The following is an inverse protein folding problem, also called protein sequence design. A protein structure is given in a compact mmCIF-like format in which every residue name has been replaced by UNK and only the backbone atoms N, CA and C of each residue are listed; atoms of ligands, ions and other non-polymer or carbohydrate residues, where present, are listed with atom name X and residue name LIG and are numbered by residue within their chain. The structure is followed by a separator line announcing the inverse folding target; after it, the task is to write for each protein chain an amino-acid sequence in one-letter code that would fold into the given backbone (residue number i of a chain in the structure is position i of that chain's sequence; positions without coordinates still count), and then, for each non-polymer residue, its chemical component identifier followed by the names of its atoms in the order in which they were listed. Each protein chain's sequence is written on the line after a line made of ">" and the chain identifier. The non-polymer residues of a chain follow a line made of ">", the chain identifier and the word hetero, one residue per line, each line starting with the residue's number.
data_IF_855435864207
#
_entry.id   IF_855435864207
#
_cell.length_a   1.000
_cell.length_b   1.000
_cell.length_c   1.000
_cell.angle_alpha   90.00
_cell.angle_beta   90.00
_cell.angle_gamma   90.00
#
_symmetry.space_group_name_H-M   'P 1'
#
loop_
_entity.id
_entity.type
_entity.pdbx_description
1 polymer ?
#
# COMPACT_ATOMS: atom_id res chain seq x y z
N UNK A 1 6.12 -16.72 69.47
CA UNK A 1 4.99 -16.83 68.44
C UNK A 1 5.27 -15.10 67.98
N UNK A 2 5.80 -15.45 67.01
CA UNK A 2 5.95 -14.50 65.68
C UNK A 2 5.35 -14.77 64.75
N UNK A 3 4.30 -14.29 64.04
CA UNK A 3 3.55 -14.43 62.82
C UNK A 3 4.42 -13.85 61.57
N UNK A 4 4.65 -14.22 60.25
CA UNK A 4 5.13 -13.39 59.77
C UNK A 4 4.15 -13.73 58.74
N UNK A 5 3.76 -12.31 58.14
CA UNK A 5 2.36 -12.63 57.20
C UNK A 5 3.38 -12.16 55.88
N UNK A 6 3.02 -13.45 54.72
CA UNK A 6 3.55 -13.38 53.64
C UNK A 6 2.38 -12.75 52.46
N UNK A 7 3.20 -11.14 52.24
CA UNK A 7 1.97 -10.41 50.98
C UNK A 7 2.75 -10.71 49.78
N UNK A 8 1.62 -11.74 49.10
CA UNK A 8 2.21 -12.03 47.90
C UNK A 8 1.45 -11.39 46.88
N UNK A 9 2.44 -10.58 46.42
CA UNK A 9 2.32 -9.37 45.50
C UNK A 9 1.88 -10.38 43.75
N UNK A 10 0.76 -10.35 43.38
CA UNK A 10 0.68 -10.81 42.08
C UNK A 10 1.15 -9.67 41.00
N UNK A 11 2.15 -9.95 39.86
CA UNK A 11 2.48 -8.99 39.12
C UNK A 11 1.58 -9.47 37.72
N UNK A 12 0.37 -8.72 37.82
CA UNK A 12 0.17 -9.31 35.86
C UNK A 12 1.00 -8.96 35.31
N UNK A 13 1.37 -9.36 34.65
CA UNK A 13 2.09 -9.40 33.15
C UNK A 13 0.88 -9.16 32.04
N UNK A 14 1.34 -7.89 31.58
CA UNK A 14 0.51 -7.65 30.07
C UNK A 14 0.71 -8.28 29.13
N UNK A 15 0.24 -9.82 28.29
CA UNK A 15 1.55 -10.18 27.27
C UNK A 15 0.84 -8.71 25.97
N UNK A 16 2.64 -8.24 25.32
CA UNK A 16 2.26 -7.59 24.46
C UNK A 16 2.18 -8.38 23.00
N UNK A 17 1.38 -8.32 22.36
CA UNK A 17 0.98 -9.19 21.08
C UNK A 17 1.31 -8.60 19.97
N UNK A 18 1.68 -7.03 20.33
CA UNK A 18 1.64 -5.73 19.18
C UNK A 18 3.12 -6.16 18.38
N UNK A 19 4.18 -6.93 18.78
CA UNK A 19 5.71 -7.06 18.25
C UNK A 19 5.72 -7.74 17.18
N UNK A 20 5.35 -8.97 17.20
CA UNK A 20 5.43 -9.72 15.93
C UNK A 20 5.36 -9.29 14.85
N UNK A 21 3.83 -8.48 13.91
CA UNK A 21 3.45 -7.87 13.16
C UNK A 21 4.37 -6.77 13.10
N UNK A 22 5.09 -6.01 13.64
CA UNK A 22 5.85 -4.95 13.25
C UNK A 22 6.67 -5.15 13.00
N UNK A 23 7.25 -6.47 13.45
CA UNK A 23 9.14 -6.75 13.32
C UNK A 23 8.65 -7.18 11.66
N UNK A 24 7.95 -7.86 11.25
CA UNK A 24 8.21 -8.16 9.73
C UNK A 24 8.22 -7.03 8.93
N UNK A 25 7.43 -5.76 9.41
CA UNK A 25 7.20 -4.36 8.83
C UNK A 25 8.55 -3.57 8.52
N UNK A 26 9.85 -4.38 9.35
CA UNK A 26 10.70 -3.39 8.62
C UNK A 26 11.97 -4.71 7.75
N UNK A 27 11.38 -5.69 7.44
CA UNK A 27 12.38 -6.43 6.38
C UNK A 27 12.04 -6.10 5.15
N UNK A 28 11.32 -4.89 4.88
CA UNK A 28 11.16 -4.66 3.02
C UNK A 28 12.84 -4.16 2.16
N UNK A 29 12.75 -4.57 1.13
CA UNK A 29 13.81 -4.32 0.66
C UNK A 29 14.32 -3.01 0.79
N UNK A 30 13.43 -2.38 1.10
CA UNK A 30 13.71 -0.73 1.60
C UNK A 30 13.19 -0.02 2.33
N UNK A 31 13.01 0.92 3.32
CA UNK A 31 12.46 1.41 4.31
C UNK A 31 11.39 2.04 3.53
N UNK A 32 10.60 1.67 4.54
CA UNK A 32 8.62 2.14 4.48
C UNK A 32 7.65 2.27 5.79
N UNK A 33 8.77 3.32 6.60
CA UNK A 33 8.49 4.01 7.88
C UNK A 33 7.54 5.25 7.93
N UNK A 34 7.75 6.11 6.64
CA UNK A 34 6.87 7.44 6.17
C UNK A 34 5.11 6.49 5.86
N UNK A 35 5.68 5.83 5.05
CA UNK A 35 4.21 4.75 4.62
C UNK A 35 3.34 4.25 5.77
N UNK A 36 3.92 3.62 6.77
CA UNK A 36 3.68 2.69 7.57
C UNK A 36 3.16 4.09 8.54
N UNK A 37 3.20 5.21 8.90
CA UNK A 37 2.86 6.50 9.35
C UNK A 37 1.40 6.80 9.01
N UNK A 38 1.50 7.15 7.82
CA UNK A 38 0.65 7.15 6.53
C UNK A 38 -0.73 6.01 6.77
N UNK A 39 -0.31 4.82 6.70
CA UNK A 39 -1.24 3.89 6.66
C UNK A 39 -2.13 3.70 8.10
N UNK A 40 -0.97 4.04 9.15
CA UNK A 40 -1.91 4.19 10.74
C UNK A 40 -2.60 5.14 11.04
N UNK A 41 -2.75 6.51 9.92
CA UNK A 41 -3.66 7.33 9.95
C UNK A 41 -5.13 6.95 10.05
N UNK A 42 -6.09 7.55 11.57
CA UNK A 42 -7.44 7.11 11.33
C UNK A 42 -8.55 7.48 10.58
N UNK A 43 -7.94 8.57 10.07
CA UNK A 43 -9.06 8.82 8.51
C UNK A 43 -7.92 9.08 7.23
N UNK A 44 -8.63 8.17 6.43
CA UNK A 44 -7.82 8.25 5.11
C UNK A 44 -9.11 8.66 4.13
N UNK A 45 -8.84 9.77 3.28
CA UNK A 45 -9.46 10.20 1.68
C UNK A 45 -9.91 9.04 1.43
N UNK A 46 -11.24 9.25 0.47
CA UNK A 46 -11.45 7.87 -0.53
C UNK A 46 -11.50 8.37 -1.83
N UNK A 47 -10.94 7.89 -2.85
CA UNK A 47 -10.93 7.45 -3.78
C UNK A 47 -11.60 6.75 -4.61
N UNK A 48 -12.39 6.93 -5.56
CA UNK A 48 -13.33 6.32 -6.16
C UNK A 48 -12.30 5.24 -7.66
N UNK A 49 -12.56 4.28 -7.88
CA UNK A 49 -11.56 3.77 -9.28
C UNK A 49 -12.41 4.41 -10.57
N UNK A 50 -11.27 4.79 -11.20
CA UNK A 50 -11.54 5.65 -12.22
C UNK A 50 -11.68 7.07 -12.02
N UNK A 51 -11.52 7.80 -10.88
CA UNK A 51 -11.45 9.04 -10.54
C UNK A 51 -9.97 9.49 -10.91
N UNK A 52 -9.63 10.77 -11.50
CA UNK A 52 -8.79 11.65 -11.88
C UNK A 52 -8.57 13.21 -10.40
N UNK A 53 -7.61 12.88 -9.60
CA UNK A 53 -6.96 13.77 -8.71
C UNK A 53 -6.37 14.83 -9.22
N UNK A 54 -6.01 15.79 -8.38
CA UNK A 54 -5.84 17.41 -8.59
C UNK A 54 -4.58 17.36 -8.25
N UNK A 55 -4.46 16.35 -7.16
CA UNK A 55 -2.76 16.52 -6.99
C UNK A 55 -2.62 15.06 -6.33
N UNK A 56 -1.00 14.76 -6.17
CA UNK A 56 -0.93 13.31 -5.58
C UNK A 56 -0.50 13.67 -4.07
N UNK A 57 -1.62 12.58 -3.15
CA UNK A 57 -1.61 13.05 -2.31
C UNK A 57 -0.55 12.74 -1.29
N UNK A 58 -0.46 13.55 -0.20
CA UNK A 58 1.01 13.69 0.31
C UNK A 58 0.24 12.97 1.86
N UNK A 59 -0.18 11.66 1.55
CA UNK A 59 -0.76 10.43 2.81
C UNK A 59 -1.01 9.36 2.05
N UNK A 60 -1.25 8.55 2.83
CA UNK A 60 -2.23 7.20 2.16
C UNK A 60 -3.76 7.46 2.08
N UNK A 61 -4.15 6.87 1.11
CA UNK A 61 -5.85 7.20 1.01
C UNK A 61 -6.47 5.63 0.66
N UNK A 62 -7.60 5.73 0.91
CA UNK A 62 -8.56 4.26 0.49
C UNK A 62 -8.88 4.79 -1.57
N UNK A 63 -8.49 3.55 -2.01
CA UNK A 63 -9.33 3.05 -2.96
C UNK A 63 -10.59 2.24 -3.42
N UNK A 64 -11.41 2.83 -3.90
CA UNK A 64 -12.42 1.58 -3.95
C UNK A 64 -12.93 1.56 -5.17
N UNK A 65 -12.44 0.06 -5.29
CA UNK A 65 -11.90 -0.68 -6.80
C UNK A 65 -13.50 -1.12 -7.25
N UNK A 66 -13.29 -1.62 -8.26
CA UNK A 66 -14.42 -2.14 -9.09
C UNK A 66 -14.58 -3.93 -9.19
N UNK A 67 -15.57 -4.54 -9.41
CA UNK A 67 -15.02 -5.83 -9.40
C UNK A 67 -14.25 -6.01 -11.17
N UNK A 68 -13.40 -7.18 -11.15
CA UNK A 68 -12.57 -7.09 -12.09
C UNK A 68 -12.78 -7.22 -13.15
N UNK A 69 -14.06 -7.70 -13.38
CA UNK A 69 -14.99 -7.93 -14.73
C UNK A 69 -15.47 -6.77 -14.78
N UNK A 70 -15.26 -5.74 -14.16
CA UNK A 70 -15.81 -4.24 -14.49
C UNK A 70 -14.67 -2.81 -14.69
N UNK A 71 -13.35 -3.38 -14.22
CA UNK A 71 -12.27 -2.94 -14.38
C UNK A 71 -11.89 -2.17 -15.86
N UNK A 72 -11.94 -1.36 -16.01
CA UNK A 72 -11.21 -0.47 -16.94
C UNK A 72 -9.72 -0.14 -16.93
N UNK A 73 -8.82 -0.87 -17.75
CA UNK A 73 -7.35 -0.60 -17.55
C UNK A 73 -6.79 0.41 -18.97
N UNK A 74 -6.15 1.15 -18.49
CA UNK A 74 -5.41 2.40 -19.88
C UNK A 74 -4.50 0.94 -20.56
N UNK A 75 -3.87 0.16 -19.86
CA UNK A 75 -3.45 -0.86 -20.65
C UNK A 75 -3.61 -2.26 -19.95
N UNK A 76 -3.72 -3.06 -20.90
CA UNK A 76 -3.73 -5.12 -20.19
C UNK A 76 -2.73 -4.52 -18.50
N UNK A 77 -3.03 -5.11 -17.42
CA UNK A 77 -2.38 -5.85 -16.59
C UNK A 77 -1.39 -6.51 -17.09
N UNK A 78 0.23 -6.17 -16.65
CA UNK A 78 0.91 -6.86 -17.01
C UNK A 78 1.15 -8.35 -16.73
N UNK A 79 0.59 -8.44 -15.75
CA UNK A 79 0.36 -10.31 -15.39
C UNK A 79 -1.06 -10.30 -15.32
N UNK A 80 -1.36 -11.34 -16.01
CA UNK A 80 -2.48 -12.25 -15.90
C UNK A 80 -2.89 -12.54 -14.28
N UNK A 81 -4.15 -12.25 -14.11
CA UNK A 81 -4.99 -12.69 -13.16
C UNK A 81 -4.67 -13.93 -12.76
N UNK A 82 -4.93 -14.43 -11.52
CA UNK A 82 -4.70 -15.90 -11.51
C UNK A 82 -6.13 -16.24 -11.27
N UNK A 83 -7.01 -15.70 -10.98
CA UNK A 83 -8.68 -15.95 -11.51
C UNK A 83 -9.31 -15.07 -12.36
N UNK A 84 -10.57 -15.32 -12.57
CA UNK A 84 -11.31 -14.13 -13.07
C UNK A 84 -11.85 -13.05 -11.94
N UNK A 85 -11.80 -13.19 -10.57
CA UNK A 85 -12.44 -12.97 -9.66
C UNK A 85 -11.76 -11.74 -8.88
N UNK A 86 -11.87 -11.05 -8.00
CA UNK A 86 -11.06 -10.48 -6.89
C UNK A 86 -11.70 -9.17 -7.75
N UNK A 87 -11.02 -8.14 -7.93
CA UNK A 87 -11.53 -6.33 -7.62
C UNK A 87 -9.78 -5.89 -8.78
N UNK A 88 -10.34 -4.40 -9.32
CA UNK A 88 -9.80 -3.66 -10.24
C UNK A 88 -10.10 -2.56 -9.85
N UNK A 89 -9.22 -1.90 -10.37
CA UNK A 89 -9.50 0.09 -11.15
C UNK A 89 -8.63 0.68 -11.12
N UNK A 90 -8.35 2.04 -11.63
CA UNK A 90 -7.85 2.39 -12.05
C UNK A 90 -7.49 4.16 -11.45
N UNK A 91 -6.51 4.90 -10.58
CA UNK A 91 -6.42 6.21 -10.47
C UNK A 91 -5.63 7.22 -11.47
N UNK A 92 -6.09 7.99 -11.74
CA UNK A 92 -5.64 9.26 -12.90
C UNK A 92 -4.75 10.20 -11.72
N UNK A 93 -3.43 10.32 -11.68
CA UNK A 93 -2.32 11.58 -11.09
C UNK A 93 -2.03 12.35 -12.08
N UNK A 94 -2.06 13.62 -11.34
CA UNK A 94 -1.38 14.67 -12.42
C UNK A 94 -0.32 14.53 -12.70
N UNK A 95 1.23 15.44 -13.26
CA UNK A 95 2.35 15.66 -13.52
C UNK A 95 3.01 15.51 -12.31
N UNK A 96 4.00 15.02 -11.82
CA UNK A 96 5.02 15.11 -10.74
C UNK A 96 5.98 16.65 -11.39
N UNK A 97 5.78 16.75 -10.01
CA UNK A 97 6.98 18.53 -10.17
C UNK A 97 8.28 18.19 -10.61
N UNK A 98 8.80 16.33 -10.69
CA UNK A 98 10.31 16.35 -10.73
C UNK A 98 10.60 14.93 -11.16
N UNK A 99 10.89 14.41 -12.09
CA UNK A 99 11.42 13.28 -12.58
C UNK A 99 11.81 12.54 -11.41
N UNK A 100 11.89 11.06 -11.46
CA UNK A 100 12.89 9.75 -10.63
C UNK A 100 12.01 9.17 -10.13
N UNK A 101 12.94 8.13 -9.19
CA UNK A 101 11.86 6.92 -8.54
C UNK A 101 10.94 7.24 -7.88
N UNK A 102 9.78 6.57 -8.47
CA UNK A 102 8.70 7.09 -7.01
C UNK A 102 8.02 5.60 -6.70
N UNK A 103 7.91 5.74 -5.62
CA UNK A 103 7.18 4.48 -4.64
C UNK A 103 6.53 4.43 -4.59
N UNK A 104 5.36 3.25 -5.07
CA UNK A 104 3.81 3.23 -4.90
C UNK A 104 3.42 2.01 -3.71
N UNK A 105 2.89 2.03 -2.53
CA UNK A 105 2.60 1.07 -1.60
C UNK A 105 1.48 0.81 -1.47
N UNK A 106 0.59 -0.37 -1.28
CA UNK A 106 -0.84 -0.82 -0.57
C UNK A 106 -0.78 -1.81 0.25
N UNK A 107 -1.77 -1.44 1.42
CA UNK A 107 -1.85 -2.66 1.82
C UNK A 107 -2.15 -3.89 2.10
N UNK A 108 -2.92 -4.43 0.54
CA UNK A 108 -3.34 -5.86 0.55
C UNK A 108 -2.08 -6.61 -0.93
N UNK A 109 -2.39 -7.63 -1.19
CA UNK A 109 -1.73 -8.21 -2.99
C UNK A 109 -2.87 -7.33 -3.88
N UNK A 110 -1.60 -7.04 -4.57
CA UNK A 110 -2.67 -6.56 -6.10
C UNK A 110 -1.56 -6.57 -7.10
N UNK A 111 -1.28 -6.80 -8.12
CA UNK A 111 -0.49 -5.92 -9.25
C UNK A 111 -1.04 -4.47 -9.47
N UNK A 112 0.30 -4.21 -9.36
CA UNK A 112 0.49 -2.68 -9.68
C UNK A 112 1.42 -2.37 -11.26
N UNK A 113 0.68 -1.93 -11.68
CA UNK A 113 1.12 -1.45 -13.16
C UNK A 113 1.04 0.27 -13.30
N UNK A 114 1.93 1.03 -13.60
CA UNK A 114 1.84 2.67 -14.08
C UNK A 114 2.21 2.70 -15.12
N UNK A 115 1.16 3.30 -15.59
CA UNK A 115 0.71 4.15 -16.72
C UNK A 115 1.60 5.40 -17.35
N UNK A 116 2.34 5.65 -17.94
CA UNK A 116 3.07 7.10 -18.38
C UNK A 116 2.89 7.19 -19.37
N UNK A 117 2.97 8.19 -20.37
CA UNK A 117 2.78 8.59 -21.81
C UNK A 117 2.76 7.37 -22.80
N UNK A 118 1.73 6.25 -22.38
CA UNK A 118 0.91 5.45 -22.74
C UNK A 118 1.52 3.89 -22.80
N UNK A 119 2.92 4.14 -22.29
CA UNK A 119 3.87 2.46 -21.71
C UNK A 119 3.95 2.92 -20.43
N UNK A 120 3.77 1.24 -20.09
CA UNK A 120 4.60 1.04 -18.57
C UNK A 120 5.70 1.95 -17.95
N UNK A 121 5.33 2.52 -16.97
CA UNK A 121 6.77 2.96 -16.29
C UNK A 121 7.21 1.90 -16.05
N UNK A 122 8.68 2.03 -16.14
CA UNK A 122 10.07 1.29 -15.73
C UNK A 122 9.93 0.80 -14.25
N UNK A 123 9.69 -0.63 -13.84
CA UNK A 123 9.61 -0.98 -12.49
C UNK A 123 11.51 -0.82 -12.11
N UNK A 124 11.59 -0.63 -11.25
CA UNK A 124 13.46 -0.67 -10.55
C UNK A 124 13.33 -1.77 -9.65
N UNK A 125 11.93 -2.22 -9.00
CA UNK A 125 12.29 -3.11 -7.84
C UNK A 125 10.82 -3.24 -7.27
N UNK A 126 10.38 -4.54 -6.79
CA UNK A 126 9.16 -4.96 -5.76
C UNK A 126 10.12 -5.37 -4.50
N UNK A 127 9.22 -5.24 -3.30
CA UNK A 127 9.37 -5.88 -2.06
C UNK A 127 7.56 -6.02 -1.70
N UNK A 128 7.58 -7.10 -0.51
CA UNK A 128 6.55 -7.67 -0.12
C UNK A 128 6.31 -8.38 0.95
N UNK A 129 5.45 -8.28 1.93
CA UNK A 129 5.66 -9.15 3.24
C UNK A 129 4.28 -9.61 3.25
N UNK A 130 4.26 -10.78 3.98
CA UNK A 130 3.04 -11.12 4.08
C UNK A 130 2.86 -11.39 5.76
N UNK A 131 4.02 -11.13 7.15
CA UNK A 131 3.56 -11.08 8.06
C UNK A 131 3.93 -9.84 8.56
N UNK A 132 3.73 -8.13 7.91
CA UNK A 132 3.09 -6.98 8.09
C UNK A 132 1.57 -7.20 7.72
N UNK A 133 1.13 -6.77 9.24
CA UNK A 133 -0.13 -6.43 8.64
C UNK A 133 -0.89 -4.94 8.60
N UNK A 134 0.07 -4.43 8.41
CA UNK A 134 -0.02 -2.65 7.67
C UNK A 134 0.15 -2.43 6.31
N UNK A 135 1.20 -3.34 5.82
CA UNK A 135 1.31 -3.17 4.53
C UNK A 135 1.30 -4.40 3.91
N UNK A 136 1.47 -4.44 2.72
CA UNK A 136 1.62 -5.69 1.96
C UNK A 136 2.99 -5.58 0.66
N UNK A 137 2.55 -4.36 0.14
CA UNK A 137 4.15 -4.41 -1.39
C UNK A 137 4.40 -3.32 -1.72
N UNK A 138 5.33 -2.85 -2.22
CA UNK A 138 5.70 -1.37 -2.35
C UNK A 138 6.38 -2.33 -3.39
N UNK A 139 6.31 -1.21 -4.85
CA UNK A 139 6.99 -0.77 -5.90
C UNK A 139 7.52 0.41 -6.21
N UNK A 140 8.97 0.29 -6.60
CA UNK A 140 9.64 1.51 -7.34
C UNK A 140 9.89 1.76 -8.31
N UNK A 141 9.24 2.78 -9.58
CA UNK A 141 9.35 2.69 -10.74
C UNK A 141 10.29 4.40 -10.93
N UNK A 142 10.57 4.53 -12.18
CA UNK A 142 10.93 5.59 -12.96
C UNK A 142 9.72 6.16 -13.09
N UNK A 143 9.50 7.55 -12.88
CA UNK A 143 8.38 8.77 -13.58
C UNK A 143 9.31 9.82 -14.04
N UNK A 144 9.19 10.29 -15.29
CA UNK A 144 8.89 11.57 -15.50
C UNK A 144 7.85 12.92 -15.03
N UNK A 145 8.08 14.18 -15.47
CA UNK A 145 7.36 15.15 -15.05
C UNK A 145 5.95 15.21 -16.13
N UNK A 146 5.31 14.40 -15.99
CA UNK A 146 3.96 14.21 -16.81
C UNK A 146 2.76 13.27 -15.84
N UNK A 147 1.56 13.62 -16.31
CA UNK A 147 0.31 12.75 -15.60
C UNK A 147 0.75 11.30 -15.77
N UNK A 148 0.14 10.73 -14.76
CA UNK A 148 0.02 8.91 -14.94
C UNK A 148 -0.86 8.64 -14.04
N UNK A 149 -0.76 7.00 -14.38
CA UNK A 149 -2.25 6.29 -14.50
C UNK A 149 -1.50 5.06 -13.42
N UNK A 150 -1.94 5.14 -12.15
CA UNK A 150 -2.20 3.67 -11.03
C UNK A 150 -2.86 2.73 -11.47
N UNK A 151 -2.72 1.24 -11.82
CA UNK A 151 -3.34 -0.09 -12.30
C UNK A 151 -3.13 -0.53 -10.94
N UNK A 152 -4.55 -0.93 -10.84
CA UNK A 152 -4.32 -2.18 -9.66
C UNK A 152 -5.28 -3.18 -10.19
N UNK A 153 -5.07 -4.36 -10.01
CA UNK A 153 -5.51 -5.60 -10.27
C UNK A 153 -5.46 -6.83 -9.36
N UNK A 154 -5.96 -7.78 -9.76
CA UNK A 154 -6.13 -8.72 -8.49
C UNK A 154 -5.97 -8.54 -7.56
N UNK A 155 -6.99 -7.85 -7.30
CA UNK A 155 -7.45 -7.52 -5.35
C UNK A 155 -8.23 -8.56 -4.84
N UNK A 156 -8.11 -8.92 -3.16
CA UNK A 156 -8.95 -9.91 -2.95
C UNK A 156 -10.28 -8.67 -2.63
N UNK A 157 -10.21 -7.44 -2.27
CA UNK A 157 -10.65 -6.72 -1.50
C UNK A 157 -11.32 -5.42 -2.57
N UNK A 158 -12.65 -5.25 -1.85
CA UNK A 158 -13.03 -4.35 -3.03
C UNK A 158 -12.40 -2.58 -2.58
N UNK A 159 -11.98 -2.26 -1.05
CA UNK A 159 -11.16 -1.51 -0.86
C UNK A 159 -9.74 -1.65 -0.75
N UNK A 160 -8.06 -0.86 -0.78
CA UNK A 160 -7.40 -1.00 -0.76
C UNK A 160 -6.67 0.09 -0.40
N UNK A 161 -5.85 0.82 0.08
CA UNK A 161 -5.11 1.59 0.99
C UNK A 161 -3.74 1.73 0.21
N UNK A 162 -3.76 2.92 -0.97
CA UNK A 162 -2.84 3.08 -1.27
C UNK A 162 -2.08 4.80 -0.74
N UNK A 163 -0.66 4.83 -1.29
CA UNK A 163 -0.14 5.83 -1.17
C UNK A 163 1.05 5.69 -2.32
N UNK A 164 1.69 7.34 -2.50
CA UNK A 164 2.60 6.99 -3.80
C UNK A 164 3.22 8.62 -2.89
N UNK A 165 5.12 8.15 -3.04
CA UNK A 165 6.00 9.13 -2.95
C UNK A 165 6.89 8.73 -3.76
N UNK A 166 7.91 9.95 -3.20
CA UNK A 166 9.21 9.63 -4.22
C UNK A 166 9.90 8.98 -3.30
N UNK A 167 10.62 7.49 -3.74
CA UNK A 167 11.82 7.10 -3.34
C UNK A 167 13.41 8.04 -3.15
N UNK A 168 13.08 7.96 -1.82
CA UNK A 168 14.58 8.33 -1.07
C UNK A 168 15.78 7.64 -1.45
#
# INVERSE_FOLDING_TARGET
>A
MHRIGFVCVIVIQLLSAASEAEEGCEKFAWSLSRERAWFAASEKAAVVAGESLTAVPNAAFNVRLQPASEASFVLPPERKPRSDGGFGGIVRLPALDRAGIYQITVSDEAWIDVVQDDRYARSVGSTGRSDCSALRKSVRLELGPAPFVVQLSAVATPIIVMAIGRAD
#
